data_IF_268721306161
#
_entry.id   IF_268721306161
#
_cell.length_a   1.000
_cell.length_b   1.000
_cell.length_c   1.000
_cell.angle_alpha   90.00
_cell.angle_beta   90.00
_cell.angle_gamma   90.00
#
_symmetry.space_group_name_H-M   'P 1'
#
loop_
_entity.id
_entity.type
_entity.pdbx_description
1 polymer ?
#
# COMPACT_ATOMS: atom_id res chain seq x y z
N UNK A 1 12.13 -13.66 -18.75
CA UNK A 1 11.72 -14.54 -19.20
C UNK A 1 10.39 -14.94 -18.05
N UNK A 2 9.52 -15.06 -18.78
CA UNK A 2 8.30 -15.65 -18.00
C UNK A 2 8.34 -17.61 -17.54
N UNK A 3 8.77 -17.37 -16.41
CA UNK A 3 9.02 -18.66 -15.58
C UNK A 3 7.59 -18.58 -14.96
N UNK A 4 6.73 -18.59 -15.29
CA UNK A 4 4.99 -18.83 -14.59
C UNK A 4 4.93 -20.08 -13.98
N UNK A 5 5.65 -20.68 -12.96
CA UNK A 5 5.10 -21.94 -11.92
C UNK A 5 3.57 -21.89 -11.56
N UNK A 6 3.06 -21.24 -12.36
CA UNK A 6 1.49 -20.67 -11.24
C UNK A 6 0.41 -21.80 -12.43
N UNK A 7 0.04 -23.13 -11.82
CA UNK A 7 -0.74 -23.71 -12.84
C UNK A 7 -1.94 -23.75 -12.51
N UNK A 8 -2.48 -22.50 -12.25
CA UNK A 8 -3.96 -21.81 -11.81
C UNK A 8 -4.14 -20.96 -12.47
N UNK A 9 -3.78 -20.43 -14.07
CA UNK A 9 -3.97 -19.15 -14.40
C UNK A 9 -4.88 -19.86 -16.18
N UNK A 10 -5.84 -19.21 -16.35
CA UNK A 10 -6.39 -19.44 -17.39
C UNK A 10 -6.09 -18.09 -18.37
N UNK A 11 -6.50 -18.44 -19.67
CA UNK A 11 -6.14 -18.14 -21.08
C UNK A 11 -6.71 -16.45 -20.57
N UNK A 12 -7.85 -16.22 -19.58
CA UNK A 12 -8.42 -15.22 -19.56
C UNK A 12 -7.58 -14.04 -18.69
N UNK A 13 -7.26 -15.25 -17.41
CA UNK A 13 -6.28 -14.35 -16.43
C UNK A 13 -4.99 -14.05 -16.90
N UNK A 14 -4.16 -14.90 -17.45
CA UNK A 14 -3.23 -14.15 -18.90
C UNK A 14 -3.39 -12.83 -19.43
N UNK A 15 -4.69 -12.85 -20.07
CA UNK A 15 -4.80 -11.60 -20.72
C UNK A 15 -5.07 -10.35 -19.75
N UNK A 16 -5.32 -10.41 -18.21
CA UNK A 16 -5.37 -9.78 -17.91
C UNK A 16 -3.84 -9.17 -16.89
N UNK A 17 -3.33 -10.07 -16.71
CA UNK A 17 -1.96 -10.44 -16.65
C UNK A 17 -1.28 -9.19 -17.33
N UNK A 18 -1.37 -9.21 -18.84
CA UNK A 18 -0.20 -9.13 -19.91
C UNK A 18 -0.86 -7.88 -20.04
N UNK A 19 -2.29 -7.51 -19.60
CA UNK A 19 -2.87 -5.80 -19.71
C UNK A 19 -2.40 -5.02 -18.81
N UNK A 20 -2.24 -5.25 -17.73
CA UNK A 20 -1.53 -4.95 -16.64
C UNK A 20 -0.22 -4.74 -16.49
N UNK A 21 0.16 -5.23 -17.46
CA UNK A 21 2.00 -5.30 -17.48
C UNK A 21 1.90 -4.25 -18.52
N UNK A 22 1.54 -4.22 -19.85
CA UNK A 22 1.24 -3.14 -20.79
C UNK A 22 0.94 -1.84 -19.80
N UNK A 23 0.11 -1.66 -19.44
CA UNK A 23 -0.18 -0.44 -18.48
C UNK A 23 0.97 0.09 -17.46
N UNK A 24 1.78 -0.90 -16.52
CA UNK A 24 2.76 -0.76 -15.69
C UNK A 24 4.01 -0.49 -16.66
N UNK A 25 4.49 -0.75 -17.97
CA UNK A 25 5.71 -0.70 -18.77
C UNK A 25 5.53 0.68 -19.51
N UNK A 26 4.04 0.86 -20.29
CA UNK A 26 4.09 1.94 -21.11
C UNK A 26 3.20 2.96 -20.51
N UNK A 27 2.97 3.08 -19.68
CA UNK A 27 2.61 4.12 -19.25
C UNK A 27 2.73 4.25 -17.16
N UNK A 28 2.99 3.43 -16.41
CA UNK A 28 2.98 3.68 -15.33
C UNK A 28 4.69 4.01 -14.73
N UNK A 29 5.36 3.50 -15.22
CA UNK A 29 7.17 3.18 -15.16
C UNK A 29 7.71 4.47 -15.95
N UNK A 30 7.03 4.95 -17.62
CA UNK A 30 8.11 6.25 -17.47
C UNK A 30 6.90 7.65 -16.61
N UNK A 31 5.91 7.80 -16.41
CA UNK A 31 5.45 8.59 -15.56
C UNK A 31 6.04 8.41 -14.10
N UNK A 32 5.68 7.41 -13.72
CA UNK A 32 6.40 7.13 -12.35
C UNK A 32 8.17 8.06 -12.09
N UNK A 33 8.85 7.51 -13.06
CA UNK A 33 10.33 8.15 -12.75
C UNK A 33 10.38 9.39 -13.41
N UNK A 34 9.34 9.94 -14.07
CA UNK A 34 8.99 11.61 -13.93
C UNK A 34 8.56 12.33 -13.05
N UNK A 35 7.68 11.85 -12.06
CA UNK A 35 7.24 12.18 -11.05
C UNK A 35 8.38 12.13 -9.97
N UNK A 36 8.54 11.39 -9.87
CA UNK A 36 9.69 11.10 -8.90
C UNK A 36 11.28 12.13 -9.09
N UNK A 37 11.29 12.88 -10.05
CA UNK A 37 12.37 14.25 -10.06
C UNK A 37 11.10 15.40 -10.31
N UNK A 38 9.92 14.99 -9.53
CA UNK A 38 9.01 17.05 -9.51
C UNK A 38 9.06 17.33 -7.39
N UNK A 39 9.01 18.22 -7.34
CA UNK A 39 8.30 18.37 -6.39
C UNK A 39 7.18 17.68 -5.65
N UNK A 40 6.41 17.33 -4.51
CA UNK A 40 6.05 16.74 -3.79
C UNK A 40 4.11 18.04 -4.98
N UNK A 41 4.76 19.25 -4.65
CA UNK A 41 3.56 19.73 -5.15
C UNK A 41 3.36 20.23 -6.42
N UNK A 42 4.12 19.97 -7.21
CA UNK A 42 4.23 19.90 -8.54
C UNK A 42 3.34 18.28 -8.74
N UNK A 43 3.80 17.18 -8.11
CA UNK A 43 2.94 16.06 -8.47
C UNK A 43 1.77 16.13 -8.77
N UNK A 44 1.33 16.68 -7.74
CA UNK A 44 -0.18 17.01 -7.72
C UNK A 44 -0.75 17.55 -8.06
N UNK A 45 0.07 18.80 -8.59
CA UNK A 45 -0.66 20.22 -10.13
C UNK A 45 -1.73 19.56 -11.03
N UNK A 46 -2.40 20.37 -11.11
CA UNK A 46 -4.01 20.32 -12.14
C UNK A 46 -3.56 19.27 -13.42
N UNK A 47 -1.93 19.69 -13.91
CA UNK A 47 -1.71 19.16 -15.42
C UNK A 47 -0.42 18.36 -14.88
N UNK A 48 -0.25 17.75 -13.50
CA UNK A 48 0.26 16.32 -13.60
C UNK A 48 0.02 15.38 -14.00
N UNK A 49 0.97 14.68 -14.76
CA UNK A 49 0.61 13.35 -15.81
C UNK A 49 0.12 12.51 -14.45
N UNK A 50 0.27 12.38 -13.25
CA UNK A 50 -0.43 11.76 -12.40
C UNK A 50 -1.62 11.46 -12.66
N UNK A 51 -2.63 12.58 -12.45
CA UNK A 51 -4.44 12.42 -13.11
C UNK A 51 -4.01 11.55 -14.19
N UNK A 52 -3.50 11.60 -15.62
CA UNK A 52 -3.34 10.86 -16.59
C UNK A 52 -3.22 8.82 -16.29
N UNK A 53 -2.08 8.75 -15.18
CA UNK A 53 -2.70 7.43 -14.75
C UNK A 53 -3.93 7.37 -14.13
N UNK A 54 -4.15 7.87 -13.14
CA UNK A 54 -5.34 7.49 -12.38
C UNK A 54 -6.76 7.02 -13.54
N UNK A 55 -6.98 8.02 -14.08
CA UNK A 55 -7.78 8.10 -15.39
C UNK A 55 -7.78 6.12 -16.19
N UNK A 56 -6.24 6.40 -16.61
CA UNK A 56 -5.90 4.99 -17.18
C UNK A 56 -5.87 3.91 -16.23
N UNK A 57 -6.28 3.84 -15.01
CA UNK A 57 -6.41 2.79 -14.24
C UNK A 57 -7.34 2.52 -13.99
N UNK A 58 -8.52 3.82 -14.15
CA UNK A 58 -9.79 3.26 -14.31
C UNK A 58 -10.38 2.15 -15.26
N UNK A 59 -9.70 3.06 -16.55
CA UNK A 59 -10.00 2.01 -17.90
C UNK A 59 -9.54 0.51 -17.85
N UNK A 60 -8.79 -0.30 -16.52
CA UNK A 60 -8.50 -1.26 -16.50
C UNK A 60 -9.22 -1.85 -16.28
N UNK A 61 -10.71 -2.00 -15.93
CA UNK A 61 -12.15 -2.42 -14.77
C UNK A 61 -11.44 -2.67 -13.42
N UNK A 62 -10.13 -2.46 -12.95
CA UNK A 62 -10.19 -3.05 -11.55
C UNK A 62 -11.05 -1.91 -10.45
N UNK A 63 -11.47 -2.66 -9.43
CA UNK A 63 -12.05 -2.10 -8.33
C UNK A 63 -10.99 -1.13 -7.44
N UNK A 64 -11.77 -0.59 -6.20
CA UNK A 64 -10.82 -0.03 -5.20
C UNK A 64 -9.66 -1.19 -4.78
N UNK A 65 -8.32 -1.03 -4.89
CA UNK A 65 -7.70 -1.84 -3.92
C UNK A 65 -6.88 -2.77 -5.18
N UNK A 66 -7.28 -2.79 -6.77
CA UNK A 66 -6.99 -3.66 -7.62
C UNK A 66 -7.54 -4.47 -7.57
N UNK A 67 -9.11 -4.80 -6.77
CA UNK A 67 -9.53 -6.11 -6.73
C UNK A 67 -10.21 -6.10 -8.31
N UNK A 68 -10.76 -7.37 -8.17
CA UNK A 68 -11.30 -7.81 -9.89
C UNK A 68 -12.47 -8.48 -8.99
N UNK A 69 -13.54 -7.65 -9.95
CA UNK A 69 -15.08 -8.44 -9.50
C UNK A 69 -15.65 -8.82 -10.45
N UNK A 70 -15.24 -10.52 -10.36
CA UNK A 70 -16.12 -11.72 -11.36
C UNK A 70 -16.55 -12.36 -10.36
N UNK A 71 -17.88 -12.81 -11.06
CA UNK A 71 -18.97 -13.62 -10.18
C UNK A 71 -18.46 -14.99 -10.80
N UNK A 72 -18.06 -15.03 -11.78
CA UNK A 72 -17.49 -16.53 -12.44
C UNK A 72 -16.35 -17.15 -12.16
N UNK A 73 -15.48 -16.09 -11.25
CA UNK A 73 -14.33 -16.48 -10.73
C UNK A 73 -14.51 -17.64 -9.30
N UNK A 74 -13.78 -18.57 -8.75
CA UNK A 74 -13.46 -19.06 -7.53
C UNK A 74 -12.99 -17.86 -6.69
N UNK A 75 -13.06 -17.47 -5.28
CA UNK A 75 -12.12 -17.37 -4.24
C UNK A 75 -10.58 -17.21 -5.05
N UNK A 76 -10.70 -18.78 -5.08
CA UNK A 76 -9.02 -18.89 -4.85
C UNK A 76 -8.08 -18.21 -6.11
N UNK A 77 -9.28 -18.64 -7.39
CA UNK A 77 -8.62 -17.91 -8.79
C UNK A 77 -8.55 -16.12 -8.72
N UNK A 78 -9.52 -15.53 -8.07
CA UNK A 78 -9.61 -14.04 -7.46
C UNK A 78 -8.05 -13.77 -6.66
N UNK A 79 -7.76 -14.56 -5.79
CA UNK A 79 -6.87 -14.38 -4.85
C UNK A 79 -5.76 -14.50 -5.64
N UNK A 80 -5.24 -15.43 -6.50
CA UNK A 80 -4.25 -15.40 -7.33
C UNK A 80 -3.73 -14.75 -8.44
N UNK A 81 -4.97 -14.36 -9.00
CA UNK A 81 -5.03 -13.19 -9.89
C UNK A 81 -4.75 -11.73 -9.42
N UNK A 82 -5.43 -11.63 -8.40
CA UNK A 82 -5.12 -10.42 -6.98
C UNK A 82 -3.58 -10.26 -7.17
N UNK A 83 -3.29 -11.24 -6.46
CA UNK A 83 -1.55 -11.51 -6.62
C UNK A 83 -0.51 -10.78 -8.25
N UNK A 84 -0.95 -12.06 -9.44
CA UNK A 84 -0.74 -11.18 -10.59
C UNK A 84 -0.37 -9.88 -10.68
N UNK A 85 -1.86 -9.32 -10.64
CA UNK A 85 -2.32 -7.89 -11.23
C UNK A 85 -1.12 -6.86 -10.20
N UNK A 86 -1.33 -7.37 -8.91
CA UNK A 86 -0.07 -6.16 -7.74
C UNK A 86 0.66 -5.90 -8.42
N UNK A 87 1.37 -7.64 -8.77
CA UNK A 87 3.06 -8.03 -8.92
C UNK A 87 3.59 -7.10 -10.32
N UNK A 88 2.69 -7.37 -11.42
CA UNK A 88 2.55 -6.75 -12.61
C UNK A 88 2.52 -4.94 -12.40
N UNK A 89 1.21 -4.65 -11.84
CA UNK A 89 1.47 -3.25 -11.86
C UNK A 89 2.44 -2.34 -10.87
N UNK A 90 3.09 -2.93 -9.82
CA UNK A 90 3.92 -2.52 -9.12
C UNK A 90 5.33 -2.28 -9.21
N UNK A 91 5.30 -3.64 -10.75
CA UNK A 91 6.93 -3.51 -11.15
C UNK A 91 7.18 -2.27 -11.90
N UNK A 92 6.03 -1.71 -12.19
CA UNK A 92 5.87 -0.45 -13.31
C UNK A 92 6.20 0.77 -12.19
N UNK A 93 5.27 1.13 -11.16
CA UNK A 93 5.39 1.65 -9.77
C UNK A 93 4.65 1.54 -8.69
N UNK A 94 5.47 1.65 -7.99
CA UNK A 94 4.16 0.97 -6.50
C UNK A 94 3.89 1.99 -5.72
N UNK A 95 4.40 3.55 -5.62
CA UNK A 95 4.08 4.76 -5.46
C UNK A 95 2.48 4.95 -5.41
N UNK A 96 2.31 4.66 -7.48
CA UNK A 96 1.36 5.16 -8.19
C UNK A 96 0.20 4.02 -7.89
N UNK A 97 0.88 2.91 -7.80
CA UNK A 97 -0.19 1.57 -7.92
C UNK A 97 -0.98 1.80 -6.33
N UNK A 98 -0.17 2.28 -5.17
CA UNK A 98 -1.02 2.70 -4.21
C UNK A 98 -1.60 3.84 -3.83
N UNK A 99 -1.34 4.82 -4.84
CA UNK A 99 -2.37 5.88 -5.14
C UNK A 99 -3.89 5.65 -5.96
N UNK A 100 -3.25 4.53 -6.92
CA UNK A 100 -4.43 4.08 -8.25
C UNK A 100 -5.48 3.22 -6.69
N UNK A 101 -5.22 2.42 -5.91
CA UNK A 101 -5.65 1.75 -5.10
C UNK A 101 -6.27 2.12 -3.96
N UNK A 102 -6.33 3.55 -3.64
CA UNK A 102 -7.18 4.70 -2.76
C UNK A 102 -8.12 5.08 -3.86
N UNK A 103 -8.84 4.98 -5.07
CA UNK A 103 -9.93 5.61 -6.10
C UNK A 103 -11.11 4.45 -5.41
N UNK A 104 -11.60 5.97 -4.88
CA UNK A 104 -13.26 4.93 -4.50
C UNK A 104 -13.08 3.99 -3.37
N UNK A 105 -12.25 3.86 -2.73
CA UNK A 105 -11.77 3.12 -1.20
C UNK A 105 -12.89 3.40 0.04
N UNK A 106 -13.09 4.25 -0.22
CA UNK A 106 -14.34 4.68 0.61
C UNK A 106 -15.86 4.05 0.93
N UNK A 107 -16.13 3.70 -1.25
CA UNK A 107 -17.12 2.96 -1.02
C UNK A 107 -17.03 1.20 -0.93
N UNK A 108 -16.03 1.18 -1.31
CA UNK A 108 -15.45 -0.51 -1.04
C UNK A 108 -15.74 -0.51 0.52
N UNK A 109 -15.40 0.15 1.16
CA UNK A 109 -15.08 0.16 2.91
C UNK A 109 -16.80 0.17 3.43
N UNK A 110 -17.68 1.14 2.96
CA UNK A 110 -18.79 1.22 2.84
C UNK A 110 -19.54 -0.06 2.91
N UNK A 111 -19.40 -0.96 1.72
CA UNK A 111 -19.65 -1.91 1.24
C UNK A 111 -19.57 -3.30 2.51
N UNK A 112 -17.93 -3.22 2.71
CA UNK A 112 -17.37 -4.50 3.69
C UNK A 112 -18.12 -4.25 5.27
N UNK A 113 -18.78 -2.82 5.03
CA UNK A 113 -19.43 -2.77 6.81
C UNK A 113 -20.37 -3.15 6.46
N UNK A 114 -21.21 -3.45 5.33
CA UNK A 114 -22.63 -3.24 4.82
C UNK A 114 -23.90 -2.05 5.07
N UNK A 115 -23.00 -1.05 5.31
CA UNK A 115 -23.46 0.19 5.04
C UNK A 115 -23.62 0.86 3.85
N UNK A 116 -24.78 0.07 3.95
CA UNK A 116 -25.33 0.78 2.15
C UNK A 116 -25.54 2.15 1.87
N UNK A 117 -26.12 2.67 2.91
CA UNK A 117 -26.25 4.30 2.99
C UNK A 117 -25.11 4.82 2.41
N UNK A 118 -23.81 4.71 2.91
CA UNK A 118 -23.07 5.09 2.92
C UNK A 118 -22.18 4.38 2.11
N UNK A 119 -22.32 3.40 1.23
CA UNK A 119 -21.76 2.93 0.00
C UNK A 119 -22.90 4.01 -1.21
N UNK A 120 -23.78 4.17 -0.73
CA UNK A 120 -24.28 5.13 -1.62
C UNK A 120 -24.58 6.50 -2.20
N UNK A 121 -24.13 7.15 -0.32
CA UNK A 121 -23.16 8.04 -0.48
C UNK A 121 -21.48 8.50 -1.29
N UNK A 122 -21.03 7.74 -1.21
CA UNK A 122 -19.60 7.55 -1.52
C UNK A 122 -19.48 7.14 -2.62
N UNK A 123 -20.42 6.05 -3.42
CA UNK A 123 -19.96 5.19 -4.54
C UNK A 123 -20.72 6.69 -5.64
N UNK A 124 -21.40 7.67 -5.57
CA UNK A 124 -21.12 8.62 -6.90
C UNK A 124 -20.40 9.51 -6.65
N UNK A 125 -19.62 9.54 -5.71
CA UNK A 125 -18.07 10.92 -5.51
C UNK A 125 -17.16 9.95 -6.06
N UNK A 126 -16.59 10.70 -7.61
CA UNK A 126 -15.51 10.18 -8.39
C UNK A 126 -14.31 10.94 -7.63
N UNK A 127 -13.75 9.65 -6.59
CA UNK A 127 -12.83 10.63 -5.82
C UNK A 127 -11.90 9.80 -4.96
N UNK A 128 -10.77 10.23 -4.48
CA UNK A 128 -9.61 9.06 -4.04
C UNK A 128 -10.18 9.41 -2.30
N UNK A 129 -9.98 8.67 -1.68
CA UNK A 129 -10.60 8.42 -0.09
C UNK A 129 -8.41 7.95 0.41
N UNK A 130 -8.71 7.97 1.69
CA UNK A 130 -7.63 7.75 2.22
C UNK A 130 -7.81 7.09 3.61
N UNK A 131 -6.70 6.00 3.93
CA UNK A 131 -6.67 5.55 5.36
C UNK A 131 -5.81 6.66 6.36
N UNK A 132 -6.76 7.28 7.50
CA UNK A 132 -5.90 8.28 8.17
C UNK A 132 -5.81 7.39 9.32
N UNK A 133 -4.69 7.13 9.70
CA UNK A 133 -4.36 5.89 11.08
C UNK A 133 -3.79 6.52 11.59
N UNK A 134 -2.09 7.02 11.15
CA UNK A 134 -0.53 7.38 12.11
C UNK A 134 -1.06 8.82 12.30
N UNK A 135 -0.65 9.05 14.10
CA UNK A 135 -0.71 10.25 14.30
C UNK A 135 1.12 10.97 14.71
N UNK A 136 0.67 12.24 14.98
CA UNK A 136 1.97 13.16 15.56
C UNK A 136 2.08 12.18 17.06
N UNK A 137 3.48 11.42 16.84
CA UNK A 137 3.93 10.51 18.05
C UNK A 137 3.76 9.71 18.54
N UNK A 138 2.58 9.05 17.41
CA UNK A 138 2.26 7.55 17.18
C UNK A 138 2.41 7.13 16.04
N UNK A 139 3.30 6.06 16.06
CA UNK A 139 3.58 4.90 14.49
C UNK A 139 3.07 3.80 14.92
N UNK A 140 4.24 2.96 15.06
CA UNK A 140 4.20 1.65 15.36
C UNK A 140 3.48 1.36 16.88
N UNK A 141 3.76 2.13 16.85
CA UNK A 141 2.85 1.57 18.50
C UNK A 141 1.33 1.60 18.66
N UNK A 142 1.14 2.35 17.70
CA UNK A 142 -0.58 1.90 17.59
C UNK A 142 -0.89 0.92 16.69
N UNK A 143 -0.23 -0.02 16.48
CA UNK A 143 -0.36 -1.33 15.77
C UNK A 143 0.44 -2.51 16.80
N UNK A 144 0.90 -2.68 17.76
CA UNK A 144 1.30 -2.94 18.65
C UNK A 144 0.42 -3.40 19.66
N UNK A 145 -0.52 -4.19 19.02
CA UNK A 145 -2.17 -4.47 19.88
C UNK A 145 -1.57 -5.13 21.36
N UNK A 146 -0.58 -6.24 21.07
CA UNK A 146 0.37 -7.06 22.18
C UNK A 146 1.16 -6.96 23.24
N UNK A 147 1.38 -5.66 22.92
CA UNK A 147 2.02 -4.48 23.82
C UNK A 147 1.38 -4.13 25.05
N UNK A 148 2.12 -4.07 26.63
CA UNK A 148 1.68 -3.44 27.64
C UNK A 148 1.13 -1.91 27.18
N UNK A 149 2.06 -0.92 26.23
CA UNK A 149 1.82 0.58 26.23
C UNK A 149 0.64 0.52 25.14
N UNK A 150 0.12 -0.43 24.54
CA UNK A 150 -1.37 -0.14 23.93
C UNK A 150 -2.35 -0.03 24.49
N UNK A 151 -2.50 -0.43 25.60
CA UNK A 151 -3.60 -0.57 26.65
C UNK A 151 -3.50 0.30 27.68
N UNK A 152 -2.17 1.08 27.64
CA UNK A 152 -1.99 2.03 29.17
C UNK A 152 -2.59 3.52 28.62
N UNK A 153 -3.22 3.69 29.94
CA UNK A 153 -4.35 4.76 29.72
C UNK A 153 -3.54 6.47 30.10
N UNK A 154 -2.05 6.29 30.51
CA UNK A 154 -1.67 7.23 30.53
C UNK A 154 -1.01 7.90 28.50
N UNK A 155 -1.41 7.04 27.86
CA UNK A 155 -1.10 6.95 26.27
C UNK A 155 -2.42 7.86 25.80
N UNK A 156 -2.10 8.94 25.30
CA UNK A 156 -3.05 9.53 24.84
C UNK A 156 -2.81 9.67 23.13
N UNK A 157 -4.62 9.56 22.22
CA UNK A 157 -4.55 9.66 21.39
C UNK A 157 -3.74 10.83 20.80
N UNK A 158 -3.75 11.60 19.35
CA UNK A 158 -3.00 12.89 19.01
C UNK A 158 -4.44 13.60 18.04
N UNK A 159 -5.18 12.70 17.40
CA UNK A 159 -6.96 12.81 16.99
C UNK A 159 -7.94 12.14 18.39
N UNK A 160 -8.41 13.29 18.88
CA UNK A 160 -9.11 12.73 20.02
C UNK A 160 -10.59 12.77 19.23
N UNK A 161 -11.41 11.97 20.10
CA UNK A 161 -12.82 11.61 19.68
C UNK A 161 -13.92 12.28 21.41
N UNK A 162 -14.59 12.84 21.17
CA UNK A 162 -16.02 12.95 22.51
C UNK A 162 -17.41 12.88 22.01
N UNK A 163 -17.71 12.27 22.55
CA UNK A 163 -19.31 12.39 22.79
C UNK A 163 -19.73 13.54 22.80
N UNK A 164 -20.99 14.36 21.89
CA UNK A 164 -21.62 15.36 21.88
C UNK A 164 -23.00 15.25 21.12
N UNK A 165 -23.87 14.75 22.46
CA UNK A 165 -25.52 14.48 22.34
C UNK A 165 -25.00 12.97 21.38
N UNK A 166 -26.19 12.54 20.32
CA UNK A 166 -26.05 11.56 19.42
C UNK A 166 -24.78 11.80 18.52
N UNK A 167 -24.10 12.79 18.16
CA UNK A 167 -22.86 12.84 17.28
C UNK A 167 -21.86 12.79 18.35
N UNK A 168 -20.49 13.43 17.57
CA UNK A 168 -19.26 13.16 17.66
C UNK A 168 -18.56 14.16 17.33
N UNK A 169 -17.52 14.96 18.04
CA UNK A 169 -16.57 16.19 18.10
C UNK A 169 -15.24 15.17 17.81
N UNK A 170 -14.30 15.51 16.70
CA UNK A 170 -13.18 14.77 16.25
C UNK A 170 -12.27 16.29 16.77
N UNK A 171 -11.34 16.30 17.62
CA UNK A 171 -10.11 17.64 17.61
C UNK A 171 -8.92 17.01 17.80
N UNK A 172 -7.83 17.80 16.54
CA UNK A 172 -6.58 16.97 16.70
C UNK A 172 -5.71 17.04 15.38
N UNK A 173 -5.14 16.07 14.81
CA UNK A 173 -4.72 15.46 13.69
C UNK A 173 -4.02 14.41 13.67
N UNK A 174 -3.97 13.88 12.42
CA UNK A 174 -3.21 12.68 11.35
C UNK A 174 -2.30 13.43 11.22
N UNK A 175 -1.15 12.31 11.45
CA UNK A 175 0.38 12.93 10.63
C UNK A 175 0.42 12.79 9.15
N UNK A 176 1.97 13.10 8.95
CA UNK A 176 1.95 13.54 7.55
C UNK A 176 1.57 11.99 6.75
N UNK A 177 1.83 11.18 7.27
CA UNK A 177 1.87 9.96 6.06
C UNK A 177 0.90 8.86 5.64
N UNK A 178 -0.71 10.15 5.72
CA UNK A 178 -1.83 9.68 5.19
C UNK A 178 -1.69 9.73 3.52
N UNK A 179 -1.96 8.12 3.34
CA UNK A 179 -1.74 8.01 1.82
C UNK A 179 -2.97 8.79 1.00
N UNK A 180 -2.86 9.60 0.08
CA UNK A 180 -3.38 10.34 -0.73
C UNK A 180 -4.23 11.53 0.07
N UNK A 181 -3.55 11.91 1.54
CA UNK A 181 -4.12 12.67 2.52
C UNK A 181 -4.45 14.32 1.86
N UNK A 182 -3.48 14.93 1.09
CA UNK A 182 -3.87 15.90 0.18
C UNK A 182 -4.59 16.18 -0.45
N UNK A 183 -4.85 15.08 -1.07
CA UNK A 183 -5.85 14.84 -2.14
C UNK A 183 -7.34 14.36 -2.16
N UNK A 184 -7.36 13.93 -0.87
CA UNK A 184 -8.52 12.51 -0.85
C UNK A 184 -9.36 13.89 -0.37
N UNK A 185 -10.99 13.30 -1.07
CA UNK A 185 -12.72 13.87 -0.73
C UNK A 185 -12.83 13.67 0.34
N UNK A 186 -12.26 12.09 0.80
CA UNK A 186 -12.87 11.13 1.90
C UNK A 186 -11.72 10.26 2.66
N UNK A 187 -12.24 9.76 3.87
CA UNK A 187 -11.21 8.90 4.86
C UNK A 187 -11.94 8.32 5.40
N UNK A 188 -11.34 6.87 5.69
CA UNK A 188 -11.38 6.15 6.68
C UNK A 188 -10.86 6.77 8.14
N UNK A 189 -11.47 6.91 9.03
CA UNK A 189 -10.04 8.15 10.46
C UNK A 189 -10.73 7.52 11.57
N UNK A 190 -9.44 6.87 12.24
CA UNK A 190 -9.61 6.46 13.52
C UNK A 190 -9.44 7.41 14.45
N UNK A 191 -10.14 7.39 15.57
CA UNK A 191 -10.02 8.95 16.42
C UNK A 191 -10.16 8.22 18.10
N UNK A 192 -8.94 8.30 18.48
CA UNK A 192 -8.87 7.57 19.88
C UNK A 192 -9.74 8.71 20.63
N UNK A 193 -10.86 7.76 22.12
CA UNK A 193 -11.66 8.55 22.50
C UNK A 193 -10.68 9.30 23.75
N UNK A 194 -11.48 10.46 23.71
CA UNK A 194 -9.89 11.18 25.06
C UNK A 194 -10.24 11.26 26.32
N UNK A 195 -11.02 10.30 27.04
CA UNK A 195 -10.84 10.06 28.02
C UNK A 195 -11.28 8.38 28.31
N UNK A 196 -10.32 7.83 27.35
CA UNK A 196 -10.31 6.25 27.42
C UNK A 196 -9.56 6.06 28.75
N UNK A 197 -10.08 4.96 29.68
CA UNK A 197 -8.79 3.85 30.75
C UNK A 197 -7.81 2.65 30.26
N UNK A 198 -8.36 3.05 28.91
CA UNK A 198 -7.59 1.78 27.91
C UNK A 198 -6.61 2.28 27.11
N UNK A 199 -5.95 3.37 26.73
CA UNK A 199 -4.89 4.34 26.30
C UNK A 199 -5.55 4.02 24.59
N UNK A 200 -4.79 3.63 23.93
CA UNK A 200 -5.09 3.69 22.17
C UNK A 200 -5.80 2.45 21.98
N UNK A 201 -6.34 1.61 22.73
CA UNK A 201 -7.15 0.70 22.48
C UNK A 201 -9.02 1.00 22.79
N UNK A 202 -8.83 2.19 22.79
CA UNK A 202 -10.33 2.62 22.83
C UNK A 202 -10.69 3.74 22.01
N UNK A 203 -11.73 3.81 21.03
CA UNK A 203 -11.75 4.90 19.72
C UNK A 203 -13.04 4.86 19.58
N UNK A 204 -13.19 5.16 18.52
CA UNK A 204 -14.48 5.25 17.04
C UNK A 204 -13.67 5.56 15.62
N UNK A 205 -14.24 4.40 14.84
CA UNK A 205 -14.11 4.47 13.24
C UNK A 205 -14.95 5.48 12.61
N UNK A 206 -14.45 6.11 11.61
CA UNK A 206 -15.76 7.28 10.82
C UNK A 206 -15.45 6.80 9.32
N UNK A 207 -16.04 6.99 8.70
CA UNK A 207 -15.95 6.66 6.99
C UNK A 207 -16.60 8.72 6.66
N UNK A 208 -15.65 9.21 6.78
CA UNK A 208 -15.87 10.67 6.19
C UNK A 208 -15.97 11.30 5.28
N UNK A 209 -16.59 12.56 4.56
CA UNK A 209 -16.40 13.32 3.78
C UNK A 209 -15.86 14.87 4.38
N UNK A 210 -14.64 14.72 3.51
CA UNK A 210 -13.52 15.80 4.06
C UNK A 210 -13.74 16.87 4.00
N UNK A 211 -15.78 17.56 2.97
CA UNK A 211 -15.98 18.97 3.19
C UNK A 211 -16.67 19.42 4.25
N UNK A 212 -16.36 18.37 5.27
CA UNK A 212 -16.93 19.07 6.95
C UNK A 212 -16.17 19.74 7.53
N UNK A 213 -17.31 20.73 8.38
CA UNK A 213 -16.47 22.00 8.55
C UNK A 213 -15.55 21.70 9.79
N UNK A 214 -13.85 22.19 9.74
CA UNK A 214 -13.05 21.97 10.64
C UNK A 214 -12.06 21.03 10.12
N UNK A 215 -12.60 20.66 9.07
CA UNK A 215 -11.53 19.48 7.95
C UNK A 215 -10.58 20.45 7.35
N UNK A 216 -9.10 20.53 7.43
CA UNK A 216 -8.40 20.93 6.40
C UNK A 216 -7.12 19.86 6.44
N UNK A 217 -6.72 20.18 4.90
CA UNK A 217 -5.38 19.38 4.85
C UNK A 217 -3.66 20.08 4.70
N UNK A 218 -2.70 19.45 5.00
CA UNK A 218 -1.46 20.01 5.10
C UNK A 218 -1.11 20.24 3.69
N UNK A 219 0.17 19.99 3.72
CA UNK A 219 0.88 20.44 2.62
C UNK A 219 1.93 18.98 2.35
N UNK A 220 1.92 18.72 0.89
CA UNK A 220 2.22 17.51 0.36
C UNK A 220 3.72 17.05 1.19
N UNK A 221 3.92 15.55 1.44
CA UNK A 221 5.53 15.53 1.70
C UNK A 221 6.38 15.10 0.63
N UNK A 222 7.68 16.17 1.67
CA UNK A 222 8.97 15.50 0.14
C UNK A 222 9.44 14.29 0.88
N UNK A 223 9.42 13.35 -0.29
CA UNK A 223 9.77 11.66 0.41
C UNK A 223 11.61 11.51 -0.12
N UNK A 224 12.17 10.78 0.46
CA UNK A 224 13.17 9.72 0.12
C UNK A 224 12.72 8.93 -1.57
N UNK A 225 12.12 7.92 -0.80
CA UNK A 225 10.88 7.34 -2.56
C UNK A 225 9.34 6.96 -2.55
N UNK A 226 8.88 6.54 -3.12
CA UNK A 226 7.51 6.33 -3.61
C UNK A 226 7.16 7.70 -3.84
N UNK A 227 7.50 8.66 -4.65
CA UNK A 227 7.55 10.04 -4.80
C UNK A 227 5.81 10.52 -5.37
N UNK A 228 6.27 9.83 -6.15
CA UNK A 228 4.50 9.38 -7.02
C UNK A 228 3.50 9.44 -6.26
N UNK A 229 3.21 8.99 -5.28
CA UNK A 229 2.32 8.44 -3.93
C UNK A 229 2.54 9.89 -2.99
N UNK A 230 1.42 10.92 -3.41
CA UNK A 230 0.39 12.13 -2.39
C UNK A 230 0.79 11.55 -1.10
N UNK A 231 1.15 12.14 -0.41
CA UNK A 231 1.26 11.48 1.39
C UNK A 231 0.83 13.21 2.01
N UNK A 232 0.27 13.09 3.23
CA UNK A 232 0.30 14.54 3.65
C UNK A 232 -1.10 14.61 4.90
N UNK A 233 -0.32 15.55 5.98
CA UNK A 233 -1.48 15.73 7.03
C UNK A 233 -2.88 16.19 6.74
N UNK A 234 -3.56 15.44 7.85
CA UNK A 234 -5.21 16.38 7.71
C UNK A 234 -4.96 16.74 9.62
N UNK A 235 -5.68 17.55 9.16
CA UNK A 235 -6.31 18.82 10.65
C UNK A 235 -7.86 18.50 10.98
N UNK A 236 -8.14 18.46 12.18
CA UNK A 236 -9.49 18.34 12.43
C UNK A 236 -9.95 19.71 13.89
N UNK A 237 -10.02 20.64 13.90
CA UNK A 237 -10.70 21.57 14.59
C UNK A 237 -12.24 21.88 14.82
N UNK A 238 -12.44 20.85 16.07
CA UNK A 238 -13.64 20.82 16.65
C UNK A 238 -14.51 20.15 15.24
N UNK A 239 -14.29 19.48 14.76
CA UNK A 239 -15.43 18.79 13.44
C UNK A 239 -16.70 18.03 14.13
N UNK A 240 -17.42 18.51 13.95
CA UNK A 240 -18.51 17.99 14.22
C UNK A 240 -19.10 16.93 13.25
N UNK A 241 -18.98 15.63 13.63
CA UNK A 241 -19.48 14.61 12.92
C UNK A 241 -20.74 13.71 13.44
N UNK A 242 -21.61 13.79 12.17
CA UNK A 242 -23.05 12.98 12.43
C UNK A 242 -23.21 11.15 12.50
N UNK A 243 -23.53 10.74 13.60
CA UNK A 243 -23.23 9.47 14.21
C UNK A 243 -23.35 8.58 12.94
N UNK A 244 -24.17 8.78 12.09
CA UNK A 244 -23.91 8.18 10.50
C UNK A 244 -23.15 7.61 10.26
N UNK A 245 -21.98 8.43 9.84
CA UNK A 245 -20.77 8.62 9.50
C UNK A 245 -19.69 7.23 10.10
N UNK A 246 -20.28 6.96 11.63
CA UNK A 246 -19.68 6.22 12.32
C UNK A 246 -19.81 4.79 12.01
N UNK A 247 -18.30 4.26 11.79
CA UNK A 247 -18.49 2.57 11.47
C UNK A 247 -18.46 1.42 12.73
N UNK A 248 -18.08 2.02 13.64
CA UNK A 248 -17.40 0.97 15.26
C UNK A 248 -16.97 2.28 15.90
N UNK A 249 -17.32 1.43 16.88
CA UNK A 249 -16.72 2.38 18.48
C UNK A 249 -16.44 1.48 19.32
N UNK A 250 -15.69 2.01 20.63
CA UNK A 250 -15.48 0.90 21.25
C UNK A 250 -14.40 -0.27 21.88
N UNK A 251 -13.68 -0.20 23.02
CA UNK A 251 -13.01 -0.95 23.39
C UNK A 251 -12.61 -2.43 22.38
N UNK A 252 -13.67 -2.77 22.43
CA UNK A 252 -13.84 -4.38 21.84
C UNK A 252 -13.65 -4.34 20.23
N UNK A 253 -14.24 -3.39 19.34
CA UNK A 253 -14.71 -3.20 18.14
C UNK A 253 -13.69 -2.78 17.29
N UNK A 254 -12.68 -0.93 18.57
CA UNK A 254 -11.66 -0.58 17.71
C UNK A 254 -10.46 -1.09 17.50
N UNK A 255 -10.12 -1.71 18.43
CA UNK A 255 -8.45 -2.73 17.90
C UNK A 255 -9.16 -4.03 16.79
N UNK A 256 -10.07 -4.08 17.08
CA UNK A 256 -10.28 -5.72 16.17
C UNK A 256 -10.35 -4.74 14.75
N UNK A 257 -10.49 -3.79 14.08
CA UNK A 257 -11.22 -3.13 13.25
C UNK A 257 -9.30 -2.82 12.43
N UNK A 258 -8.84 -2.47 13.84
CA UNK A 258 -7.50 -2.04 13.45
C UNK A 258 -6.72 -2.84 12.98
N UNK A 259 -6.43 -4.27 13.11
CA UNK A 259 -5.92 -5.43 13.32
C UNK A 259 -6.80 -6.22 11.44
N UNK A 260 -8.04 -6.56 11.81
CA UNK A 260 -8.25 -6.52 10.52
C UNK A 260 -7.96 -5.56 9.28
N UNK A 261 -7.50 -4.29 9.22
CA UNK A 261 -6.97 -3.34 8.10
C UNK A 261 -5.53 -3.54 7.95
N UNK A 262 -4.88 -3.49 9.18
CA UNK A 262 -3.39 -4.21 9.07
C UNK A 262 -3.16 -5.50 8.77
N UNK A 263 -4.08 -6.23 8.48
CA UNK A 263 -3.93 -7.59 8.28
C UNK A 263 -4.24 -7.70 6.81
N UNK A 264 -5.03 -7.35 6.27
CA UNK A 264 -5.12 -6.42 4.95
C UNK A 264 -4.03 -6.01 4.45
N UNK A 265 -3.31 -4.98 4.57
CA UNK A 265 -2.66 -4.15 4.50
C UNK A 265 -1.26 -4.45 4.38
N UNK A 266 -0.88 -5.49 5.27
CA UNK A 266 0.55 -6.47 5.21
C UNK A 266 0.16 -7.14 4.27
N UNK A 267 -0.59 -8.10 4.07
CA UNK A 267 -1.17 -8.79 2.52
C UNK A 267 -1.00 -8.10 0.81
N UNK A 268 -1.53 -6.63 1.28
CA UNK A 268 -1.12 -6.38 -0.07
C UNK A 268 0.00 -5.68 -0.83
N UNK A 269 0.61 -5.14 0.78
CA UNK A 269 2.72 -5.10 1.03
C UNK A 269 3.11 -6.09 -0.03
N UNK A 270 3.13 -7.80 0.93
CA UNK A 270 3.38 -8.23 0.60
C UNK A 270 3.40 -8.79 -1.08
N UNK A 271 2.10 -8.60 -1.69
CA UNK A 271 1.82 -8.70 -3.25
C UNK A 271 3.05 -7.65 -3.92
N UNK A 272 2.43 -6.40 -3.47
CA UNK A 272 2.79 -5.44 -4.22
C UNK A 272 4.52 -5.99 -4.25
N UNK A 273 5.20 -6.11 -3.18
CA UNK A 273 6.72 -5.66 -3.13
C UNK A 273 7.46 -6.89 -3.95
N UNK A 274 6.94 -8.18 -4.07
CA UNK A 274 7.43 -9.05 -4.87
C UNK A 274 7.65 -8.42 -6.40
N UNK A 275 6.35 -7.73 -6.72
CA UNK A 275 6.45 -6.88 -8.33
C UNK A 275 7.76 -5.74 -8.04
N UNK A 276 8.48 -4.92 -7.08
CA UNK A 276 9.47 -4.06 -6.73
C UNK A 276 10.24 -4.94 -7.08
N UNK A 277 10.32 -6.23 -6.39
CA UNK A 277 12.27 -6.95 -6.03
C UNK A 277 11.98 -7.87 -7.61
N UNK A 278 11.11 -8.30 -8.56
CA UNK A 278 11.21 -9.03 -9.46
C UNK A 278 11.60 -7.78 -10.72
N UNK A 279 10.72 -6.41 -10.82
CA UNK A 279 11.14 -5.18 -11.62
C UNK A 279 12.94 -4.91 -11.36
N UNK A 280 13.70 -4.88 -9.79
CA UNK A 280 14.94 -4.82 -10.02
C UNK A 280 15.59 -5.92 -10.19
N UNK A 281 15.55 -6.81 -10.19
CA UNK A 281 16.02 -8.54 -11.00
C UNK A 281 15.88 -8.40 -12.34
N UNK A 282 14.46 -8.10 -13.37
CA UNK A 282 14.63 -8.16 -14.49
C UNK A 282 16.01 -7.04 -15.12
N UNK A 283 15.77 -5.79 -14.66
CA UNK A 283 16.63 -4.80 -14.72
C UNK A 283 17.97 -5.57 -14.61
N UNK A 284 18.36 -5.49 -13.63
CA UNK A 284 20.22 -6.46 -13.69
C UNK A 284 20.08 -7.50 -14.41
N UNK A 285 19.21 -8.48 -14.37
CA UNK A 285 19.48 -9.20 -15.74
C UNK A 285 19.37 -9.00 -17.09
N UNK A 286 18.76 -8.15 -17.27
CA UNK A 286 18.81 -7.43 -18.70
C UNK A 286 20.21 -6.61 -19.01
N UNK A 287 20.84 -5.68 -18.09
CA UNK A 287 21.47 -5.11 -17.94
C UNK A 287 22.73 -6.00 -17.94
N UNK A 288 22.85 -7.20 -17.36
CA UNK A 288 24.16 -7.88 -17.14
C UNK A 288 24.37 -9.11 -18.91
N UNK A 289 23.00 -9.05 -18.94
CA UNK A 289 23.15 -9.26 -20.85
C UNK A 289 23.98 -8.72 -22.06
N UNK A 290 23.64 -7.28 -21.67
CA UNK A 290 24.08 -6.54 -22.66
C UNK A 290 25.43 -5.56 -22.33
N UNK A 291 25.58 -5.17 -20.90
CA UNK A 291 26.80 -4.48 -20.44
C UNK A 291 28.10 -5.08 -20.90
N UNK A 292 28.92 -5.05 -21.97
CA UNK A 292 30.10 -5.57 -21.22
C UNK A 292 30.85 -5.01 -20.75
N UNK A 293 32.07 -5.76 -20.03
CA UNK A 293 33.23 -5.23 -19.30
C UNK A 293 33.98 -6.38 -18.90
N UNK A 294 35.21 -6.51 -19.00
CA UNK A 294 36.18 -7.70 -19.21
C UNK A 294 36.36 -8.30 -20.57
N UNK A 295 36.02 -7.84 -21.67
CA UNK A 295 36.26 -8.41 -22.80
C UNK A 295 34.84 -8.97 -23.49
N UNK A 296 33.69 -9.41 -22.52
CA UNK A 296 32.15 -10.01 -22.50
C UNK A 296 31.33 -9.49 -21.91
N UNK A 297 30.16 -9.59 -21.95
CA UNK A 297 29.21 -9.67 -21.22
C UNK A 297 28.97 -9.77 -19.96
N UNK A 298 28.91 -8.89 -18.85
CA UNK A 298 29.26 -9.32 -17.37
C UNK A 298 28.13 -10.60 -16.70
N UNK A 299 27.39 -10.95 -17.51
CA UNK A 299 26.90 -11.74 -17.07
C UNK A 299 27.34 -13.37 -17.62
N UNK A 300 28.72 -13.53 -17.89
CA UNK A 300 29.46 -14.46 -18.69
C UNK A 300 30.65 -14.76 -16.83
N UNK A 301 30.29 -13.29 -16.36
CA UNK A 301 31.58 -14.01 -15.27
C UNK A 301 30.60 -14.60 -14.10
N UNK A 302 31.39 -15.29 -13.44
CA UNK A 302 31.08 -16.34 -12.47
C UNK A 302 30.23 -15.60 -11.04
N UNK A 303 30.51 -14.77 -10.61
CA UNK A 303 30.66 -13.84 -9.42
C UNK A 303 28.90 -13.31 -9.53
N UNK A 304 28.58 -12.37 -11.04
CA UNK A 304 27.35 -11.87 -11.51
C UNK A 304 26.56 -12.82 -12.07
N UNK A 305 26.93 -13.97 -12.69
CA UNK A 305 25.72 -15.50 -12.52
C UNK A 305 25.34 -15.80 -10.77
N UNK A 306 26.40 -16.13 -9.94
CA UNK A 306 25.88 -16.02 -8.51
C UNK A 306 25.44 -15.22 -7.94
N UNK A 307 25.38 -13.96 -8.10
CA UNK A 307 24.80 -12.54 -7.67
C UNK A 307 23.04 -12.71 -8.45
N UNK A 308 22.84 -12.83 -9.57
CA UNK A 308 21.64 -13.23 -10.50
C UNK A 308 20.56 -14.03 -9.89
N UNK A 309 21.48 -15.05 -9.77
CA UNK A 309 21.05 -16.90 -9.04
C UNK A 309 20.39 -16.37 -7.29
N UNK A 310 21.34 -15.85 -6.61
CA UNK A 310 20.58 -15.32 -5.22
C UNK A 310 19.57 -14.56 -5.35
N UNK A 311 19.44 -13.51 -6.29
CA UNK A 311 18.53 -12.33 -6.57
C UNK A 311 17.14 -13.43 -7.34
N UNK A 312 16.84 -14.18 -8.35
CA UNK A 312 16.27 -15.08 -7.97
C UNK A 312 15.37 -15.95 -7.24
N UNK A 313 16.41 -16.34 -6.69
CA UNK A 313 15.72 -17.62 -5.59
C UNK A 313 15.13 -16.49 -4.37
N UNK A 314 15.45 -15.47 -3.72
CA UNK A 314 14.87 -14.59 -3.29
C UNK A 314 13.68 -14.04 -3.51
N UNK A 315 13.22 -13.56 -4.91
CA UNK A 315 11.94 -13.81 -5.63
C UNK A 315 11.15 -14.58 -5.36
N UNK A 316 11.64 -15.97 -5.99
CA UNK A 316 10.51 -16.78 -6.06
C UNK A 316 10.30 -16.97 -5.19
N UNK A 317 11.13 -17.63 -3.89
CA UNK A 317 11.03 -17.73 -2.30
C UNK A 317 9.56 -17.03 -1.90
N UNK A 318 9.91 -15.78 -2.15
CA UNK A 318 8.86 -14.42 -1.43
C UNK A 318 7.50 -14.57 -2.59
N UNK A 319 7.61 -14.84 -3.85
CA UNK A 319 6.56 -14.86 -4.49
C UNK A 319 5.76 -16.08 -4.07
N UNK A 320 6.28 -17.04 -4.24
CA UNK A 320 5.71 -18.73 -3.20
C UNK A 320 5.18 -18.07 -1.83
N UNK A 321 5.53 -17.65 -1.64
CA UNK A 321 4.68 -17.52 0.37
C UNK A 321 3.93 -16.75 0.27
N UNK A 322 4.16 -15.14 -0.29
CA UNK A 322 2.85 -14.55 -0.58
C UNK A 322 1.91 -15.34 -1.27
N UNK A 323 2.10 -15.87 -2.20
CA UNK A 323 0.79 -16.42 -3.02
C UNK A 323 0.09 -17.33 -2.37
N UNK A 324 1.14 -18.31 -1.77
CA UNK A 324 0.16 -19.18 -0.44
C UNK A 324 -0.20 -18.71 0.24
N UNK A 325 0.14 -18.01 0.92
CA UNK A 325 -0.77 -17.22 2.37
C UNK A 325 -1.92 -16.45 1.75
N UNK A 326 -1.68 -15.88 0.55
CA UNK A 326 -2.82 -15.50 0.22
C UNK A 326 -4.45 -15.99 -0.60
N UNK A 327 -4.17 -17.13 -1.16
CA UNK A 327 -4.98 -17.75 -1.78
C UNK A 327 -5.44 -18.44 -0.14
N UNK A 328 -4.68 -19.39 1.07
CA UNK A 328 -5.03 -19.69 2.39
C UNK A 328 -6.20 -18.22 2.90
N UNK A 329 -5.89 -16.99 2.91
CA UNK A 329 -6.52 -16.19 3.39
C UNK A 329 -8.06 -16.58 2.81
N UNK A 330 -8.27 -16.43 1.61
CA UNK A 330 -9.28 -16.16 0.51
C UNK A 330 -9.96 -17.67 0.85
N UNK A 331 -9.96 -18.85 0.93
CA UNK A 331 -10.47 -19.91 1.19
C UNK A 331 -10.80 -20.34 2.54
N UNK A 332 -9.94 -19.66 3.41
CA UNK A 332 -10.32 -20.23 4.98
C UNK A 332 -11.44 -19.37 5.32
N UNK A 333 -12.36 -19.95 6.33
CA UNK A 333 -13.29 -19.32 7.18
C UNK A 333 -12.32 -18.44 8.49
N UNK A 334 -12.72 -16.87 7.93
CA UNK A 334 -12.48 -15.81 8.80
C UNK A 334 -10.59 -15.52 8.64
N UNK A 335 -9.98 -16.03 7.33
CA UNK A 335 -8.83 -15.84 6.73
C UNK A 335 -7.87 -16.18 7.46
N UNK A 336 -6.33 -16.13 7.24
CA UNK A 336 -5.15 -16.56 8.23
C UNK A 336 -4.82 -15.94 9.34
N UNK A 337 -4.74 -16.41 10.30
CA UNK A 337 -4.07 -15.83 11.65
C UNK A 337 -3.01 -14.29 11.01
N UNK A 338 -2.83 -13.39 11.85
CA UNK A 338 -2.89 -12.25 11.85
C UNK A 338 -0.55 -12.23 11.14
N UNK A 339 -0.09 -13.27 12.00
CA UNK A 339 0.81 -13.23 11.95
C UNK A 339 1.18 -13.99 10.82
N UNK A 340 0.56 -14.30 9.63
CA UNK A 340 0.84 -14.88 8.30
C UNK A 340 0.72 -13.58 7.17
N UNK A 341 0.18 -12.78 7.55
CA UNK A 341 -0.35 -11.31 6.98
C UNK A 341 0.96 -10.57 7.22
N UNK A 342 1.61 -10.62 8.50
CA UNK A 342 2.85 -10.11 9.13
C UNK A 342 3.87 -10.76 8.42
N UNK A 343 4.14 -11.98 8.54
CA UNK A 343 5.01 -12.88 7.54
C UNK A 343 5.76 -12.22 5.99
N UNK A 344 4.07 -12.51 5.67
CA UNK A 344 4.44 -11.93 3.99
C UNK A 344 4.91 -10.58 3.64
N UNK A 345 4.40 -9.69 4.57
CA UNK A 345 5.06 -8.30 4.47
C UNK A 345 6.32 -7.86 5.19
N UNK A 346 6.70 -8.94 5.80
CA UNK A 346 8.60 -8.74 5.92
C UNK A 346 8.77 -9.00 5.15
N UNK A 347 8.57 -10.58 4.78
CA UNK A 347 9.43 -11.20 3.63
C UNK A 347 9.53 -10.60 2.33
N UNK A 348 8.71 -10.06 1.89
CA UNK A 348 8.56 -9.38 0.52
C UNK A 348 9.28 -7.78 0.13
N UNK A 349 8.61 -6.89 1.73
CA UNK A 349 9.59 -6.07 1.66
C UNK A 349 10.86 -5.95 1.97
N UNK A 350 11.43 -7.01 2.75
CA UNK A 350 13.01 -7.20 3.20
C UNK A 350 13.31 -7.76 1.57
N UNK A 351 12.78 -8.52 0.98
CA UNK A 351 13.74 -9.38 -0.52
C UNK A 351 13.71 -7.86 -1.82
N UNK A 352 12.81 -6.97 -1.41
CA UNK A 352 12.38 -6.29 -2.43
C UNK A 352 13.88 -5.36 -2.11
N UNK A 353 13.87 -4.70 -0.70
CA UNK A 353 14.82 -3.99 -0.73
C UNK A 353 16.69 -4.32 -0.97
N UNK A 354 16.75 -5.99 -0.39
CA UNK A 354 17.97 -6.73 -0.86
C UNK A 354 17.90 -6.84 -2.65
N UNK A 355 16.70 -7.19 -3.11
CA UNK A 355 17.32 -7.52 -4.66
C UNK A 355 17.22 -6.32 -5.42
N UNK A 356 17.07 -4.87 -4.97
CA UNK A 356 16.94 -3.27 -5.26
C UNK A 356 18.77 -3.48 -5.01
N UNK A 357 19.15 -3.23 -4.17
CA UNK A 357 20.54 -2.87 -3.53
C UNK A 357 21.30 -4.23 -4.61
N UNK A 358 21.25 -5.46 -4.40
CA UNK A 358 21.79 -6.13 -5.94
C UNK A 358 22.02 -5.74 -6.73
N UNK A 359 20.70 -5.47 -7.28
CA UNK A 359 20.54 -4.41 -8.78
C UNK A 359 21.47 -3.57 -9.29
N UNK A 360 21.62 -2.68 -7.91
CA UNK A 360 22.41 -1.46 -7.94
C UNK A 360 24.26 -1.77 -7.98
N UNK A 361 24.30 -2.61 -7.50
CA UNK A 361 25.20 -3.24 -7.46
C UNK A 361 25.91 -4.32 -8.39
N UNK A 362 25.05 -4.76 -9.33
CA UNK A 362 25.22 -4.94 -10.41
C UNK A 362 25.71 -4.18 -11.61
N UNK A 363 24.86 -3.09 -11.57
CA UNK A 363 24.86 -1.86 -12.17
C UNK A 363 25.97 -1.07 -12.07
N UNK A 364 26.96 -0.99 -11.01
CA UNK A 364 27.96 0.14 -10.55
C UNK A 364 27.50 1.33 -10.89
N UNK A 365 28.38 2.20 -10.83
CA UNK A 365 28.32 3.24 -11.20
C UNK A 365 26.76 3.88 -12.07
N UNK A 366 26.61 3.17 -12.92
CA UNK A 366 24.79 3.85 -14.08
C UNK A 366 24.15 3.01 -12.51
N UNK A 367 24.20 2.00 -11.76
CA UNK A 367 23.04 1.61 -10.57
C UNK A 367 22.73 3.12 -10.11
N UNK A 368 23.77 3.85 -10.01
CA UNK A 368 23.55 5.33 -9.05
C UNK A 368 22.88 6.62 -9.65
N UNK A 369 23.15 6.41 -11.41
CA UNK A 369 22.23 7.41 -12.27
C UNK A 369 20.81 7.01 -12.09
N UNK A 370 20.30 8.33 -11.98
CA UNK A 370 18.88 8.68 -12.54
C UNK A 370 18.40 8.10 -14.40
N UNK A 371 19.36 7.54 -14.66
CA UNK A 371 19.34 6.75 -16.21
C UNK A 371 18.72 5.78 -16.67
N UNK A 372 18.50 5.06 -14.80
CA UNK A 372 18.05 3.17 -14.75
C UNK A 372 17.20 3.45 -13.51
N UNK A 373 16.13 2.69 -13.58
CA UNK A 373 15.17 2.82 -12.37
C UNK A 373 15.25 2.04 -11.11
N UNK A 374 16.63 1.48 -10.95
CA UNK A 374 17.39 0.44 -9.74
C UNK A 374 17.30 1.96 -8.49
N UNK A 375 18.15 2.69 -8.97
CA UNK A 375 18.05 3.57 -7.73
C UNK A 375 16.53 4.23 -7.11
N UNK A 376 15.71 4.11 -7.75
CA UNK A 376 13.76 4.60 -7.83
C UNK A 376 13.67 3.20 -6.87
N UNK A 377 13.42 2.00 -6.95
CA UNK A 377 12.89 1.06 -6.83
C UNK A 377 13.93 0.12 -5.22
N UNK A 378 15.03 1.19 -5.19
CA UNK A 378 15.74 0.58 -3.72
C UNK A 378 14.97 1.66 -3.38
N UNK A 379 14.64 2.89 -3.03
CA UNK A 379 14.59 4.33 -2.30
C UNK A 379 13.08 3.85 -2.10
N UNK A 380 12.12 3.49 -3.34
CA UNK A 380 10.98 2.98 -2.71
C UNK A 380 10.45 1.50 -1.82
N UNK A 381 11.52 0.20 -2.14
CA UNK A 381 11.55 -0.75 -1.16
C UNK A 381 12.19 -0.43 0.06
N UNK A 382 13.06 0.91 0.16
CA UNK A 382 13.54 1.19 1.69
C UNK A 382 12.04 1.67 2.54
N UNK A 383 11.20 2.60 2.17
CA UNK A 383 9.81 3.27 2.21
C UNK A 383 9.00 1.72 2.94
N UNK A 384 8.70 0.65 2.13
CA UNK A 384 7.86 -0.32 2.86
C UNK A 384 8.41 -1.30 3.88
N UNK A 385 9.82 -0.95 4.38
CA UNK A 385 10.08 -1.52 5.58
C UNK A 385 9.61 -0.70 6.67
N UNK A 386 9.24 0.04 6.51
CA UNK A 386 8.58 0.82 7.55
C UNK A 386 6.68 1.10 7.66
N UNK A 387 6.25 1.11 6.69
CA UNK A 387 5.00 1.37 6.36
C UNK A 387 4.52 -0.01 6.70
N UNK A 388 2.94 0.24 7.09
CA UNK A 388 1.69 -0.74 7.50
C UNK A 388 2.28 -1.76 8.52
N UNK A 389 3.15 -0.76 9.38
CA UNK A 389 3.87 -1.56 10.33
C UNK A 389 4.98 -1.54 10.12
N UNK A 390 6.33 -0.95 11.15
CA UNK A 390 7.56 -1.26 10.73
C UNK A 390 8.13 -2.53 11.46
N UNK A 391 9.14 -3.36 10.44
CA UNK A 391 8.96 -4.95 10.47
C UNK A 391 9.61 -5.47 11.54
N UNK A 392 10.30 -4.95 12.14
CA UNK A 392 10.86 -5.39 13.51
C UNK A 392 9.54 -5.53 14.57
N UNK A 393 8.69 -4.43 14.41
CA UNK A 393 7.59 -4.59 15.36
C UNK A 393 6.57 -5.30 15.56
N UNK A 394 6.66 -5.74 13.79
CA UNK A 394 5.54 -7.31 13.21
C UNK A 394 6.04 -8.61 13.89
N UNK A 395 7.38 -8.28 13.61
CA UNK A 395 8.01 -9.48 14.64
C UNK A 395 7.74 -9.90 16.15
N UNK A 396 7.43 -8.86 16.83
CA UNK A 396 7.08 -8.88 17.95
C UNK A 396 5.26 -9.49 18.16
N UNK A 397 4.63 -9.26 16.95
CA UNK A 397 3.03 -9.49 17.18
C UNK A 397 2.65 -11.24 16.78
#
# INVERSE_FOLDING_TARGET
>A
MNFDLDLGLTDEMLTIRDTCRRFAMDVMRPVGMRLDRMSAEAVIARDSPLWGVFEGFKGLGLGAGAQIDDPDMSAEQKALLHCVVLEELCAGDVGLLIGCGLLNISSLVAQQFGRNDLYEFFSQRDEHGCLALTEPGHGSDNVAFTEPGYRNPRIKPALKCRRNGSNYVLNGQKAAWVSCGTIAGSGIVFAGFENSSVGLADGAVFLLPFELPGISKGKPLEKMGQRALNQGEIFFDEVEVPAHFMLAEGADAYPMIWEMNLKGANLAMGQQFVGVARAAYDIALDYAKEWVQGGCPIIEHQNVKNRLFGMFQKVEAARSHVRRVSLADAVKPGGVPFQYAASVKVLATQTAFEVAHDAIQLLGGNGLTHDYPVEKLFRDARASLIEDGENSMLGLM
#
